data_IF_469603293985
#
_entry.id   IF_469603293985
#
_cell.length_a   1.000
_cell.length_b   1.000
_cell.length_c   1.000
_cell.angle_alpha   90.00
_cell.angle_beta   90.00
_cell.angle_gamma   90.00
#
_symmetry.space_group_name_H-M   'P 1'
#
loop_
_entity.id
_entity.type
_entity.pdbx_description
1 polymer ?
#
# COMPACT_ATOMS: atom_id res chain seq x y z
N UNK A 1 -22.22 -17.54 -26.27
CA UNK A 1 -23.31 -17.92 -24.75
C UNK A 1 -24.29 -16.74 -25.16
N UNK A 2 -25.22 -17.68 -24.48
CA UNK A 2 -26.47 -16.39 -24.01
C UNK A 2 -26.26 -15.54 -22.82
N UNK A 3 -26.48 -13.95 -23.26
CA UNK A 3 -26.36 -13.45 -21.84
C UNK A 3 -27.43 -13.32 -20.94
N UNK A 4 -26.57 -13.43 -19.99
CA UNK A 4 -27.16 -14.13 -18.38
C UNK A 4 -27.28 -12.81 -17.68
N UNK A 5 -28.52 -13.01 -16.57
CA UNK A 5 -28.31 -12.02 -15.46
C UNK A 5 -27.54 -11.12 -15.21
N UNK A 6 -26.79 -12.43 -14.91
CA UNK A 6 -25.17 -12.44 -14.06
C UNK A 6 -24.31 -11.28 -14.98
N UNK A 7 -24.06 -12.04 -16.04
CA UNK A 7 -23.47 -10.95 -17.57
C UNK A 7 -23.67 -9.38 -17.30
N UNK A 8 -25.21 -9.26 -17.38
CA UNK A 8 -25.67 -7.76 -17.08
C UNK A 8 -25.26 -7.24 -16.45
N UNK A 9 -25.50 -7.61 -14.71
CA UNK A 9 -25.07 -7.17 -13.70
C UNK A 9 -23.38 -7.06 -13.90
N UNK A 10 -22.68 -7.47 -14.29
CA UNK A 10 -21.23 -7.16 -13.89
C UNK A 10 -20.93 -6.39 -15.39
N UNK A 11 -21.64 -6.03 -16.56
CA UNK A 11 -21.15 -5.14 -17.75
C UNK A 11 -21.61 -3.63 -17.29
N UNK A 12 -22.88 -3.89 -16.30
CA UNK A 12 -23.62 -2.31 -15.76
C UNK A 12 -22.11 -1.90 -14.30
N UNK A 13 -21.79 -2.47 -13.52
CA UNK A 13 -21.06 -2.47 -12.74
C UNK A 13 -19.65 -2.23 -13.82
N UNK A 14 -19.20 -2.49 -14.12
CA UNK A 14 -18.12 -2.13 -14.91
C UNK A 14 -17.68 -1.14 -15.82
N UNK A 15 -19.13 -0.95 -16.59
CA UNK A 15 -19.45 0.54 -16.75
C UNK A 15 -19.40 1.87 -15.89
N UNK A 16 -20.05 1.36 -15.03
CA UNK A 16 -20.30 2.53 -13.74
C UNK A 16 -18.88 2.46 -13.03
N UNK A 17 -18.24 1.51 -12.79
CA UNK A 17 -16.71 1.62 -12.16
C UNK A 17 -15.42 2.43 -13.24
N UNK A 18 -15.99 2.53 -14.55
CA UNK A 18 -14.94 2.98 -15.31
C UNK A 18 -15.45 4.41 -15.75
N UNK A 19 -16.68 4.66 -15.44
CA UNK A 19 -17.08 6.28 -15.35
C UNK A 19 -17.33 7.28 -14.58
N UNK A 20 -17.96 6.68 -13.30
CA UNK A 20 -18.18 7.07 -12.29
C UNK A 20 -16.94 8.35 -11.65
N UNK A 21 -15.58 7.78 -11.55
CA UNK A 21 -14.51 8.52 -11.10
C UNK A 21 -14.42 9.78 -11.76
N UNK A 22 -14.64 9.73 -13.08
CA UNK A 22 -14.22 10.98 -14.45
C UNK A 22 -15.64 11.93 -14.30
N UNK A 23 -16.79 11.36 -13.96
CA UNK A 23 -18.17 12.02 -13.69
C UNK A 23 -17.57 12.92 -12.39
N UNK A 24 -17.32 12.21 -11.38
CA UNK A 24 -17.23 12.65 -10.02
C UNK A 24 -15.77 13.80 -10.05
N UNK A 25 -14.88 13.54 -10.59
CA UNK A 25 -13.34 14.54 -10.30
C UNK A 25 -12.89 14.90 -11.36
N UNK A 26 -13.57 14.80 -12.90
CA UNK A 26 -12.74 15.87 -14.10
C UNK A 26 -13.68 17.24 -14.32
N UNK A 27 -13.54 17.72 -12.78
CA UNK A 27 -14.24 19.14 -12.65
C UNK A 27 -12.92 19.95 -12.15
N UNK A 28 -13.09 21.49 -11.76
CA UNK A 28 -13.02 22.45 -11.36
C UNK A 28 -12.32 22.23 -9.85
N UNK A 29 -13.31 21.97 -9.02
CA UNK A 29 -12.98 21.50 -7.61
C UNK A 29 -12.37 20.23 -7.43
N UNK A 30 -11.91 19.64 -8.33
CA UNK A 30 -10.85 18.34 -8.38
C UNK A 30 -10.04 18.27 -8.94
N UNK A 31 -9.83 17.40 -10.35
CA UNK A 31 -8.35 17.05 -10.38
C UNK A 31 -8.24 18.46 -12.01
N UNK A 32 -8.69 19.49 -11.87
CA UNK A 32 -8.44 20.40 -12.48
C UNK A 32 -8.54 21.66 -11.46
N UNK A 33 -8.81 21.44 -9.86
CA UNK A 33 -8.09 22.34 -9.10
C UNK A 33 -6.88 23.33 -8.82
N UNK A 34 -6.99 24.82 -9.43
CA UNK A 34 -5.30 25.41 -9.47
C UNK A 34 -5.32 25.08 -7.76
N UNK A 35 -5.57 25.04 -6.94
CA UNK A 35 -5.58 25.55 -5.27
C UNK A 35 -4.52 24.17 -5.22
N UNK A 36 -4.59 22.84 -5.64
CA UNK A 36 -4.20 21.47 -5.42
C UNK A 36 -2.92 21.45 -6.10
N UNK A 37 -1.58 20.76 -4.67
CA UNK A 37 -0.99 20.68 -4.92
C UNK A 37 -0.75 19.70 -6.31
N UNK A 38 0.56 19.77 -7.01
CA UNK A 38 0.60 18.49 -8.55
C UNK A 38 0.48 17.21 -7.82
N UNK A 39 1.18 16.61 -6.67
CA UNK A 39 0.95 15.14 -5.78
C UNK A 39 -0.48 14.90 -5.67
N UNK A 40 -1.59 16.05 -5.38
CA UNK A 40 -2.57 15.48 -4.69
C UNK A 40 -3.91 15.31 -6.52
N UNK A 41 -3.15 16.24 -7.19
CA UNK A 41 -3.70 15.71 -8.74
C UNK A 41 -3.32 14.73 -9.43
N UNK A 42 -2.23 14.04 -8.94
CA UNK A 42 -1.48 12.78 -9.65
C UNK A 42 -2.52 11.97 -9.01
N UNK A 43 -2.36 12.06 -7.49
CA UNK A 43 -3.29 10.74 -6.72
C UNK A 43 -4.92 10.51 -7.41
N UNK A 44 -5.22 11.66 -7.34
CA UNK A 44 -6.86 11.87 -8.08
C UNK A 44 -6.72 11.37 -9.58
N UNK A 45 -5.73 11.45 -10.47
CA UNK A 45 -5.79 11.17 -11.75
C UNK A 45 -5.19 9.56 -11.99
N UNK A 46 -4.43 9.02 -11.16
CA UNK A 46 -4.21 7.71 -11.06
C UNK A 46 -5.64 6.76 -10.02
N UNK A 47 -6.09 7.69 -8.84
CA UNK A 47 -7.64 7.07 -9.20
C UNK A 47 -8.68 6.69 -10.26
N UNK A 48 -8.67 7.92 -10.77
CA UNK A 48 -9.49 8.17 -12.08
C UNK A 48 -9.10 6.93 -13.33
N UNK A 49 -7.69 6.80 -12.90
CA UNK A 49 -7.59 5.67 -14.19
C UNK A 49 -7.43 4.21 -13.97
N UNK A 50 -7.00 3.91 -12.29
CA UNK A 50 -7.43 2.64 -12.31
C UNK A 50 -8.45 2.40 -12.16
N UNK A 51 -9.79 3.08 -11.99
CA UNK A 51 -11.37 2.86 -11.86
C UNK A 51 -11.41 2.49 -13.42
N UNK A 52 -11.36 3.10 -14.93
CA UNK A 52 -11.04 3.17 -15.83
C UNK A 52 -10.84 1.71 -16.45
N UNK A 53 -9.14 1.24 -16.26
CA UNK A 53 -8.92 0.23 -16.38
C UNK A 53 -9.52 -1.07 -15.35
N UNK A 54 -9.71 -0.94 -14.53
CA UNK A 54 -10.77 -2.20 -13.39
C UNK A 54 -11.86 -2.18 -14.29
N UNK A 55 -12.19 -1.52 -14.82
CA UNK A 55 -13.96 -1.72 -15.56
C UNK A 55 -13.70 -2.17 -17.20
N UNK A 56 -12.53 -1.88 -17.82
CA UNK A 56 -11.93 -2.54 -19.11
C UNK A 56 -11.71 -3.49 -18.67
N UNK A 57 -11.00 -4.26 -17.70
CA UNK A 57 -10.61 -5.64 -17.67
C UNK A 57 -12.00 -6.34 -16.90
N UNK A 58 -12.71 -5.83 -15.99
CA UNK A 58 -14.51 -6.73 -16.06
C UNK A 58 -14.84 -6.77 -17.06
N UNK A 59 -14.86 -5.99 -18.06
CA UNK A 59 -15.72 -5.86 -19.67
C UNK A 59 -14.95 -7.02 -20.58
N UNK A 60 -13.57 -6.96 -20.54
CA UNK A 60 -12.87 -8.01 -21.16
C UNK A 60 -13.26 -9.62 -20.66
N UNK A 61 -13.03 -9.61 -19.34
CA UNK A 61 -13.00 -11.09 -18.82
C UNK A 61 -14.81 -11.86 -19.15
N UNK A 62 -15.97 -10.19 -18.98
CA UNK A 62 -17.42 -10.82 -18.81
C UNK A 62 -17.20 -10.94 -20.37
N UNK A 63 -17.12 -10.45 -21.92
CA UNK A 63 -17.32 -10.28 -22.69
C UNK A 63 -16.61 -10.91 -24.02
N UNK A 64 -15.59 -11.15 -23.82
CA UNK A 64 -13.98 -11.72 -24.20
C UNK A 64 -13.40 -12.22 -24.25
N UNK A 65 -12.81 -13.02 -23.19
CA UNK A 65 -12.18 -14.44 -22.22
C UNK A 65 -13.20 -15.29 -22.64
N UNK A 66 -12.55 -16.41 -23.63
CA UNK A 66 -13.31 -17.43 -23.75
C UNK A 66 -13.53 -18.33 -22.59
N UNK A 67 -14.56 -18.69 -22.58
CA UNK A 67 -14.84 -19.71 -21.84
C UNK A 67 -14.10 -20.86 -21.58
N UNK A 68 -13.42 -20.93 -20.12
CA UNK A 68 -12.79 -21.90 -20.13
C UNK A 68 -13.04 -23.27 -20.23
N UNK A 69 -12.50 -24.18 -21.44
CA UNK A 69 -12.73 -25.26 -21.73
C UNK A 69 -13.03 -25.86 -20.22
N UNK A 70 -14.05 -26.41 -20.31
CA UNK A 70 -14.65 -27.26 -19.07
C UNK A 70 -13.66 -28.64 -18.59
N UNK A 71 -12.19 -27.94 -18.77
CA UNK A 71 -11.27 -29.23 -18.04
C UNK A 71 -11.58 -29.21 -16.52
N UNK A 72 -12.51 -29.10 -15.89
CA UNK A 72 -12.86 -28.86 -14.47
C UNK A 72 -12.01 -30.13 -14.10
N UNK A 73 -10.48 -29.91 -14.44
CA UNK A 73 -9.49 -30.96 -13.28
C UNK A 73 -10.32 -30.62 -11.92
N UNK A 74 -10.63 -31.74 -11.63
CA UNK A 74 -10.59 -31.97 -9.76
C UNK A 74 -9.08 -32.05 -9.21
N UNK A 75 -8.78 -30.61 -9.38
CA UNK A 75 -7.59 -30.18 -8.45
C UNK A 75 -8.27 -30.43 -7.46
N UNK A 76 -8.05 -31.24 -6.38
CA UNK A 76 -7.98 -31.45 -4.74
C UNK A 76 -6.83 -29.90 -4.88
N UNK A 77 -6.71 -28.69 -5.24
CA UNK A 77 -6.17 -27.68 -4.44
C UNK A 77 -6.87 -27.16 -2.81
N UNK A 78 -6.12 -28.65 -2.46
CA UNK A 78 -5.73 -28.64 -0.93
C UNK A 78 -4.39 -27.13 -1.07
N UNK A 79 -4.85 -26.23 -0.24
CA UNK A 79 -3.69 -25.70 0.20
C UNK A 79 -4.67 -23.77 -0.12
N UNK A 80 -5.62 -24.04 0.43
CA UNK A 80 -5.86 -22.43 0.92
C UNK A 80 -5.21 -22.71 2.45
N UNK A 81 -4.20 -22.16 2.73
CA UNK A 81 -3.73 -21.49 4.22
C UNK A 81 -4.19 -20.43 4.42
N UNK A 82 -5.63 -20.86 4.73
CA UNK A 82 -6.47 -19.60 5.20
C UNK A 82 -5.79 -18.98 6.50
N UNK A 83 -5.28 -18.64 6.57
CA UNK A 83 -4.44 -17.34 7.36
C UNK A 83 -6.12 -16.79 8.38
N UNK A 84 -5.86 -16.86 10.03
CA UNK A 84 -6.84 -16.54 10.71
C UNK A 84 -6.47 -15.36 10.80
N UNK A 85 -7.57 -14.14 10.32
CA UNK A 85 -7.21 -12.55 11.06
C UNK A 85 -7.86 -12.10 11.67
N UNK A 86 -6.81 -11.91 12.50
CA UNK A 86 -7.50 -10.91 13.85
C UNK A 86 -7.46 -9.85 14.64
N UNK A 87 -7.85 -8.67 14.76
CA UNK A 87 -7.51 -7.93 15.65
C UNK A 87 -5.98 -8.14 16.36
N UNK A 88 -5.60 -7.44 16.43
CA UNK A 88 -4.46 -7.53 17.43
C UNK A 88 -4.71 -7.18 18.57
N UNK A 89 -4.43 -7.32 19.36
CA UNK A 89 -4.14 -7.03 21.01
C UNK A 89 -2.61 -6.33 22.01
N UNK A 90 -2.90 -5.25 22.64
CA UNK A 90 -1.62 -5.03 23.62
C UNK A 90 -0.33 -5.57 23.11
N UNK A 91 -0.67 -6.67 23.89
CA UNK A 91 0.14 -8.33 24.01
C UNK A 91 0.91 -8.57 22.69
N UNK A 92 -0.01 -8.47 21.46
CA UNK A 92 0.92 -8.69 20.27
C UNK A 92 1.82 -8.10 19.46
N UNK A 93 2.05 -6.84 19.88
CA UNK A 93 2.85 -5.79 19.23
C UNK A 93 4.12 -6.25 19.29
N UNK A 94 4.83 -6.83 20.29
CA UNK A 94 6.34 -7.32 20.05
C UNK A 94 6.10 -8.28 19.12
N UNK A 95 5.39 -9.56 19.10
CA UNK A 95 5.54 -10.14 17.81
C UNK A 95 5.49 -9.90 16.94
N UNK A 96 4.32 -8.81 16.52
CA UNK A 96 4.30 -8.13 15.23
C UNK A 96 4.99 -7.27 14.76
N UNK A 97 6.18 -6.41 15.79
CA UNK A 97 7.23 -5.95 15.37
C UNK A 97 8.52 -6.93 14.99
N UNK A 98 8.22 -8.18 15.72
CA UNK A 98 9.98 -8.80 15.53
C UNK A 98 9.06 -9.63 13.65
N UNK A 99 7.58 -9.59 13.48
CA UNK A 99 7.01 -10.51 12.03
C UNK A 99 7.58 -9.61 11.28
N UNK A 100 6.74 -7.84 11.10
CA UNK A 100 7.07 -7.12 10.26
C UNK A 100 8.65 -6.79 9.63
N UNK A 101 9.46 -6.72 10.67
CA UNK A 101 10.80 -6.40 10.08
C UNK A 101 11.43 -7.48 9.61
N UNK A 102 11.36 -8.78 10.11
CA UNK A 102 11.39 -9.69 9.29
C UNK A 102 10.93 -10.67 8.02
N UNK A 103 9.74 -9.69 7.98
CA UNK A 103 9.39 -9.71 6.57
C UNK A 103 9.91 -9.00 5.64
N UNK A 104 10.52 -7.97 5.72
CA UNK A 104 11.51 -7.15 5.07
C UNK A 104 12.93 -7.67 4.83
N UNK A 105 13.31 -8.49 5.80
CA UNK A 105 14.96 -9.20 5.90
C UNK A 105 16.03 -8.18 5.84
N UNK A 106 15.61 -6.36 6.28
CA UNK A 106 16.49 -5.68 6.47
C UNK A 106 16.69 -5.06 4.73
N UNK A 107 16.03 -5.17 4.05
CA UNK A 107 16.26 -5.07 2.98
C UNK A 107 15.46 -3.53 1.84
N UNK A 108 14.46 -2.91 2.93
CA UNK A 108 13.39 -2.12 3.11
C UNK A 108 14.46 -0.65 3.61
N UNK A 109 14.64 0.08 2.43
CA UNK A 109 15.57 1.11 3.06
C UNK A 109 14.77 1.83 4.20
N UNK A 110 13.13 2.09 3.94
CA UNK A 110 12.07 2.90 4.46
C UNK A 110 12.23 2.78 5.67
N UNK A 111 11.81 1.13 6.09
CA UNK A 111 11.18 0.44 7.01
C UNK A 111 13.08 0.68 8.07
N UNK A 112 14.34 0.42 7.34
CA UNK A 112 15.27 0.60 7.82
C UNK A 112 15.19 2.22 8.09
N UNK A 113 14.83 3.21 8.05
CA UNK A 113 15.16 4.59 8.43
C UNK A 113 14.24 5.15 9.09
N UNK A 114 12.48 4.39 9.58
CA UNK A 114 12.27 4.55 10.56
C UNK A 114 12.94 4.03 11.79
N UNK A 115 12.74 2.73 11.57
CA UNK A 115 13.57 1.71 12.42
C UNK A 115 15.03 1.57 12.26
N UNK A 116 15.71 2.60 12.77
CA UNK A 116 17.23 1.39 12.63
C UNK A 116 16.94 0.57 13.12
N UNK A 117 18.32 -0.66 13.20
CA UNK A 117 19.02 -1.71 13.84
C UNK A 117 17.47 -2.61 13.81
N UNK A 118 16.32 -2.33 13.20
CA UNK A 118 15.29 -3.41 13.37
C UNK A 118 15.25 -4.49 13.68
N UNK A 119 16.52 -5.20 13.51
CA UNK A 119 16.90 -6.90 13.37
C UNK A 119 17.56 -7.30 14.61
N UNK A 120 18.16 -6.42 15.21
CA UNK A 120 18.09 -6.32 16.54
C UNK A 120 17.73 -6.26 17.87
N UNK A 121 17.86 -6.95 18.85
CA UNK A 121 17.34 -7.07 20.29
C UNK A 121 16.92 -6.03 20.36
N UNK A 122 18.04 -4.83 20.79
CA UNK A 122 17.80 -3.25 21.06
C UNK A 122 17.20 -2.37 19.96
N UNK A 123 17.11 -2.68 18.64
CA UNK A 123 16.55 -2.03 17.84
C UNK A 123 14.47 -2.12 17.36
N UNK A 124 14.97 -3.88 17.97
CA UNK A 124 13.16 -4.04 17.68
C UNK A 124 12.79 -3.81 19.20
N UNK A 125 13.26 -3.56 20.35
CA UNK A 125 12.54 -2.48 21.68
C UNK A 125 12.27 -1.43 21.90
N UNK A 126 13.27 -0.91 20.79
CA UNK A 126 13.32 0.95 20.13
C UNK A 126 11.66 1.02 19.56
N UNK A 127 11.67 0.05 18.46
CA UNK A 127 10.49 0.25 17.48
C UNK A 127 8.97 -0.21 18.04
N UNK A 128 9.17 -1.14 18.83
CA UNK A 128 7.94 -1.60 20.11
C UNK A 128 7.83 -0.17 20.49
N UNK A 129 8.59 0.72 21.54
CA UNK A 129 8.26 1.59 22.09
C UNK A 129 7.54 2.66 20.83
N UNK A 130 7.63 3.16 19.78
CA UNK A 130 7.59 3.87 18.73
C UNK A 130 6.39 3.33 18.01
N UNK A 131 5.96 2.24 17.84
CA UNK A 131 4.70 1.62 17.98
C UNK A 131 3.47 1.56 18.91
N UNK A 132 3.79 1.44 19.92
CA UNK A 132 2.84 2.03 21.15
C UNK A 132 2.65 3.12 21.15
N UNK A 133 3.37 3.91 21.02
CA UNK A 133 3.66 5.70 21.09
C UNK A 133 2.23 5.73 19.82
N UNK A 134 2.36 5.59 19.21
CA UNK A 134 1.75 5.54 17.30
C UNK A 134 0.03 5.22 18.00
N UNK A 135 0.29 3.44 18.15
CA UNK A 135 -1.48 3.37 18.66
C UNK A 135 -1.64 3.87 19.40
N UNK A 136 -1.31 4.27 20.73
CA UNK A 136 -1.75 5.45 21.79
C UNK A 136 -2.09 6.77 21.15
N UNK A 137 -1.08 7.16 20.40
CA UNK A 137 -1.26 8.66 19.71
C UNK A 137 -2.82 8.78 18.96
N UNK A 138 -3.32 7.52 18.17
CA UNK A 138 -4.14 7.60 17.10
C UNK A 138 -5.54 7.80 17.54
N UNK A 139 -5.78 8.43 16.89
CA UNK A 139 -7.37 8.69 16.77
C UNK A 139 -8.58 6.89 16.90
N UNK A 140 -8.07 6.52 15.81
CA UNK A 140 -8.11 5.54 15.51
C UNK A 140 -6.79 4.54 14.94
N UNK A 141 -7.07 3.23 15.96
CA UNK A 141 -5.41 2.42 15.22
C UNK A 141 -6.12 0.90 15.05
N UNK A 142 -6.14 0.74 13.81
CA UNK A 142 -6.55 -1.22 14.07
C UNK A 142 -5.31 -1.86 13.41
N UNK A 143 -5.12 -2.58 14.35
CA UNK A 143 -3.76 -3.49 14.26
C UNK A 143 -4.81 -5.14 13.61
N UNK A 144 -4.37 -5.64 12.90
CA UNK A 144 -4.58 -6.71 12.35
C UNK A 144 -3.34 -7.99 12.43
N UNK A 145 -3.54 -8.87 13.20
CA UNK A 145 -2.71 -9.84 12.89
C UNK A 145 -3.06 -11.22 12.02
N UNK A 146 -2.15 -11.86 11.02
CA UNK A 146 -2.47 -13.34 10.49
C UNK A 146 -1.46 -14.33 11.10
N UNK A 147 -2.31 -15.45 11.38
CA UNK A 147 -2.02 -16.19 12.10
C UNK A 147 -2.42 -17.66 11.20
N UNK A 148 -1.12 -18.76 11.13
CA UNK A 148 -1.29 -19.94 10.28
C UNK A 148 -1.86 -21.00 11.63
N UNK A 149 -3.49 -21.40 11.44
CA UNK A 149 -3.96 -22.12 12.02
C UNK A 149 -3.45 -23.38 12.21
N UNK A 150 -2.35 -23.83 11.26
CA UNK A 150 -1.63 -24.92 11.76
C UNK A 150 -1.13 -24.91 13.14
N UNK A 151 -0.02 -23.86 12.84
CA UNK A 151 0.86 -23.56 13.73
C UNK A 151 0.76 -23.18 14.79
N UNK A 152 -0.40 -22.17 14.67
CA UNK A 152 -0.77 -21.23 15.73
C UNK A 152 0.12 -19.89 15.61
N UNK A 153 0.99 -19.88 14.48
CA UNK A 153 2.17 -18.55 14.80
C UNK A 153 1.69 -17.24 14.16
N UNK A 154 2.01 -16.48 14.25
CA UNK A 154 1.42 -14.81 13.42
C UNK A 154 2.79 -14.86 12.72
N UNK A 155 2.27 -14.92 11.19
CA UNK A 155 3.20 -14.69 10.10
C UNK A 155 3.30 -13.33 9.47
N UNK A 156 1.98 -12.56 9.75
CA UNK A 156 1.66 -11.36 9.51
C UNK A 156 1.50 -10.51 9.90
N UNK A 157 1.52 -8.86 9.60
CA UNK A 157 0.70 -8.17 10.01
C UNK A 157 0.34 -6.67 9.47
N UNK A 158 -0.60 -5.89 9.84
CA UNK A 158 -1.16 -4.71 9.09
C UNK A 158 -1.59 -3.61 9.54
N UNK A 159 -1.26 -2.69 9.66
CA UNK A 159 -1.55 -1.63 10.97
C UNK A 159 -2.45 -0.95 9.61
N UNK A 160 -3.42 -0.13 10.46
CA UNK A 160 -4.09 1.12 10.05
C UNK A 160 -3.85 2.12 11.41
N UNK A 161 -3.97 3.47 10.81
CA UNK A 161 -3.80 4.25 12.02
C UNK A 161 -4.39 5.68 11.08
N UNK A 162 -5.42 6.48 11.48
CA UNK A 162 -6.14 7.17 11.03
C UNK A 162 -6.23 8.71 11.79
N UNK A 163 -6.29 9.53 11.21
CA UNK A 163 -6.54 10.91 12.05
C UNK A 163 -7.56 11.32 11.38
N UNK A 164 -9.00 11.49 12.13
CA UNK A 164 -10.06 12.31 11.54
C UNK A 164 -10.31 13.55 11.85
N UNK A 165 -9.33 14.24 13.00
CA UNK A 165 -9.79 15.57 13.28
C UNK A 165 -8.68 16.06 13.30
N UNK A 166 -7.43 15.42 13.42
CA UNK A 166 -6.53 16.35 13.31
C UNK A 166 -5.16 16.11 12.02
N UNK A 167 -4.61 16.88 11.65
CA UNK A 167 -3.38 16.26 10.87
C UNK A 167 -2.40 15.28 12.04
N UNK A 168 -1.97 14.36 11.86
CA UNK A 168 -1.10 14.17 12.89
C UNK A 168 -0.19 15.15 13.33
N UNK A 169 0.66 15.43 14.69
CA UNK A 169 1.50 15.63 14.84
C UNK A 169 2.90 15.67 14.00
N UNK A 170 2.94 16.45 13.38
CA UNK A 170 4.46 16.31 12.22
C UNK A 170 5.40 16.59 13.23
N UNK A 171 5.45 16.58 14.20
CA UNK A 171 6.78 16.97 15.42
C UNK A 171 6.97 15.39 16.25
N UNK A 172 5.93 14.45 15.73
CA UNK A 172 6.57 13.00 16.10
C UNK A 172 7.77 12.82 15.17
N UNK A 173 7.96 12.67 14.39
CA UNK A 173 8.74 12.43 13.46
C UNK A 173 10.32 13.41 13.83
N UNK A 174 9.95 14.62 14.14
CA UNK A 174 10.91 15.83 14.31
C UNK A 174 11.66 15.92 15.55
N UNK A 175 11.30 15.25 16.66
CA UNK A 175 11.71 15.16 18.40
C UNK A 175 12.40 13.55 18.05
N UNK A 176 12.48 13.14 16.97
CA UNK A 176 13.83 11.49 16.15
C UNK A 176 14.60 12.50 15.55
N UNK A 177 14.04 13.45 14.91
CA UNK A 177 15.57 14.25 14.18
C UNK A 177 16.44 14.79 14.93
N UNK A 178 15.80 15.58 15.99
CA UNK A 178 16.43 16.29 16.86
C UNK A 178 17.64 15.35 17.95
N UNK A 179 16.85 14.44 17.94
CA UNK A 179 17.58 13.20 19.10
C UNK A 179 18.37 12.17 18.39
N UNK A 180 18.50 12.72 17.00
CA UNK A 180 19.43 11.73 16.14
C UNK A 180 20.17 12.63 15.40
N UNK A 181 19.86 14.06 15.22
CA UNK A 181 21.14 14.66 14.82
C UNK A 181 21.32 15.10 13.04
N UNK A 182 22.17 15.21 12.31
CA UNK A 182 22.02 15.92 10.74
C UNK A 182 22.40 14.63 10.25
N UNK A 183 22.81 13.57 10.74
CA UNK A 183 23.01 12.15 10.03
C UNK A 183 21.55 11.99 9.14
N UNK A 184 20.40 11.97 9.73
CA UNK A 184 18.79 11.77 9.52
C UNK A 184 18.63 12.57 8.29
N UNK A 185 18.87 14.00 8.31
CA UNK A 185 18.79 14.74 7.22
C UNK A 185 19.02 14.51 5.67
N UNK A 186 20.29 13.86 6.18
CA UNK A 186 21.13 13.43 4.82
C UNK A 186 20.91 12.24 4.41
N UNK A 187 20.93 10.98 5.43
CA UNK A 187 20.15 9.83 5.53
C UNK A 187 18.78 9.80 4.81
N UNK A 188 17.61 10.45 5.42
CA UNK A 188 16.76 10.75 4.39
C UNK A 188 16.77 11.45 3.01
N UNK A 189 17.54 12.23 2.55
CA UNK A 189 18.00 12.81 1.50
C UNK A 189 18.29 12.20 0.45
N UNK A 190 19.29 10.63 0.66
CA UNK A 190 20.13 9.60 0.44
C UNK A 190 18.99 8.79 0.52
N UNK A 191 17.99 8.60 1.26
CA UNK A 191 17.04 7.17 1.01
C UNK A 191 15.99 8.02 -0.34
N UNK A 192 15.51 9.09 -0.39
CA UNK A 192 14.86 9.35 -1.45
C UNK A 192 15.59 10.00 -2.77
N UNK A 193 16.92 10.07 -2.48
CA UNK A 193 17.71 9.94 -3.89
C UNK A 193 17.73 8.41 -4.63
N UNK A 194 17.53 7.33 -3.65
CA UNK A 194 17.82 5.90 -3.88
C UNK A 194 16.41 5.44 -4.23
N UNK A 195 15.25 5.55 -3.90
CA UNK A 195 14.37 5.20 -4.07
C UNK A 195 13.80 5.84 -5.54
N UNK A 196 14.10 6.95 -5.74
CA UNK A 196 14.23 7.52 -6.90
C UNK A 196 14.87 6.63 -7.88
N UNK A 197 16.09 6.81 -8.00
CA UNK A 197 17.17 5.03 -8.66
C UNK A 197 16.70 4.32 -8.65
N UNK A 198 16.47 3.46 -7.33
CA UNK A 198 16.27 2.03 -7.59
C UNK A 198 14.75 1.88 -8.49
N UNK A 199 13.57 2.97 -8.29
CA UNK A 199 12.64 2.85 -9.17
C UNK A 199 13.02 3.17 -10.56
N UNK A 200 13.32 4.05 -11.17
CA UNK A 200 14.09 4.12 -12.52
C UNK A 200 15.00 2.75 -13.27
N UNK A 201 15.59 2.93 -12.50
CA UNK A 201 16.59 1.15 -12.74
C UNK A 201 15.70 0.05 -13.07
N UNK A 202 14.42 -0.22 -11.97
CA UNK A 202 13.75 -1.25 -12.25
C UNK A 202 12.59 -1.09 -13.36
N UNK A 203 12.31 0.42 -14.15
CA UNK A 203 11.19 0.79 -14.75
C UNK A 203 12.33 0.36 -16.56
N UNK A 204 13.77 0.95 -16.12
CA UNK A 204 14.57 0.12 -17.05
C UNK A 204 15.02 -1.25 -17.67
N UNK A 205 15.25 -2.15 -16.35
CA UNK A 205 15.24 -3.50 -16.77
C UNK A 205 14.26 -4.26 -17.08
N UNK A 206 13.31 -3.25 -16.87
CA UNK A 206 11.47 -4.52 -16.53
C UNK A 206 10.90 -3.76 -18.49
N UNK A 207 11.80 -3.39 -18.90
CA UNK A 207 11.34 -2.65 -20.47
C UNK A 207 10.14 -1.90 -19.88
N UNK A 208 9.81 -1.20 -19.37
CA UNK A 208 8.39 -0.21 -18.70
C UNK A 208 8.34 0.95 -18.81
N UNK A 209 9.11 1.14 -20.39
CA UNK A 209 9.01 2.73 -20.14
C UNK A 209 8.05 3.98 -20.14
N UNK A 210 6.87 3.28 -20.70
CA UNK A 210 5.60 4.45 -20.13
C UNK A 210 5.72 4.91 -18.23
N UNK A 211 6.05 4.01 -17.65
CA UNK A 211 6.10 4.25 -16.11
C UNK A 211 7.23 5.28 -15.87
N UNK A 212 8.64 5.05 -17.18
CA UNK A 212 9.70 6.07 -16.65
C UNK A 212 9.30 7.52 -16.95
N UNK A 213 8.58 7.84 -17.73
CA UNK A 213 8.13 9.24 -18.50
C UNK A 213 7.31 9.85 -16.76
N UNK A 214 6.52 8.89 -15.78
CA UNK A 214 6.14 9.50 -15.02
C UNK A 214 7.16 9.91 -13.80
N UNK A 215 8.49 9.43 -13.25
CA UNK A 215 9.47 9.52 -12.81
C UNK A 215 10.07 11.17 -13.26
N UNK A 216 9.99 11.27 -14.02
CA UNK A 216 10.84 12.96 -14.59
C UNK A 216 10.37 14.25 -14.43
N UNK A 217 8.73 14.07 -13.95
CA UNK A 217 7.74 15.22 -13.06
C UNK A 217 8.32 15.17 -11.57
N UNK A 218 9.41 14.83 -11.14
CA UNK A 218 9.67 15.30 -10.19
C UNK A 218 10.80 16.34 -9.77
N UNK A 219 11.28 16.21 -10.76
CA UNK A 219 12.89 17.02 -11.40
C UNK A 219 12.66 18.69 -11.33
N UNK A 220 11.46 19.05 -12.01
CA UNK A 220 10.87 20.33 -11.91
C UNK A 220 11.29 21.43 -10.68
N UNK A 221 12.16 22.02 -10.28
CA UNK A 221 12.51 22.72 -9.50
C UNK A 221 11.52 24.03 -9.64
#
# INVERSE_FOLDING_TARGET
MPFSVGKAMFTIIAIFTSVAPYLADWSITHVKNPKWPPHARFHNGQTMTTGLLIGLLILYYVHLASPQTTAQKKTNICLTMAFVIDVARPEDLAELTSVIFRSHEGKDHYVNCAYPDNLSPEGQSQALKKLQAIASAAEDSLWLKATDPTTGKTVGAAIWTTFMTRKPASDASKKTNDEQGSRNEEYVKQLNASIVQAGAEFWKNNALPLTSLFSRFTEFK
#
